data_IF_121631192276
#
_entry.id   IF_121631192276
#
_cell.length_a   1.000
_cell.length_b   1.000
_cell.length_c   1.000
_cell.angle_alpha   90.00
_cell.angle_beta   90.00
_cell.angle_gamma   90.00
#
_symmetry.space_group_name_H-M   'P 1'
#
loop_
_entity.id
_entity.type
_entity.pdbx_description
1 polymer ?
#
# COMPACT_ATOMS: atom_id res chain seq x y z
N UNK A 1 -21.03 0.06 15.94
CA UNK A 1 -20.10 -0.81 16.10
C UNK A 1 -18.93 -0.19 15.22
N UNK A 2 -19.64 -0.20 13.90
CA UNK A 2 -18.31 -0.36 12.71
C UNK A 2 -18.37 1.41 12.33
N UNK A 3 -19.44 1.94 12.20
CA UNK A 3 -19.32 3.49 12.45
C UNK A 3 -18.24 4.16 13.57
N UNK A 4 -18.59 3.71 15.02
CA UNK A 4 -17.32 3.81 16.07
C UNK A 4 -16.47 3.71 15.49
N UNK A 5 -16.32 2.43 15.06
CA UNK A 5 -14.48 1.83 14.93
C UNK A 5 -13.99 2.73 13.58
N UNK A 6 -14.84 3.55 12.88
CA UNK A 6 -14.43 4.59 11.86
C UNK A 6 -14.04 6.00 12.28
N UNK A 7 -14.83 6.01 13.17
CA UNK A 7 -14.25 7.52 14.33
C UNK A 7 -13.37 7.15 15.10
N UNK A 8 -13.04 6.35 15.70
CA UNK A 8 -11.80 6.29 16.37
C UNK A 8 -10.94 6.32 15.38
N UNK A 9 -10.36 6.02 14.30
CA UNK A 9 -9.32 5.52 13.24
C UNK A 9 -8.78 6.75 12.38
N UNK A 10 -10.01 7.38 12.18
CA UNK A 10 -9.70 8.38 11.19
C UNK A 10 -10.16 9.84 11.38
N UNK A 11 -9.86 11.05 11.31
CA UNK A 11 -10.42 12.38 11.39
C UNK A 11 -10.40 13.23 10.69
N UNK A 12 -10.75 12.22 9.31
CA UNK A 12 -11.12 12.85 8.48
C UNK A 12 -11.85 12.04 7.68
N UNK A 13 -13.65 13.09 7.77
CA UNK A 13 -15.23 12.68 7.14
C UNK A 13 -15.30 12.80 5.68
N UNK A 14 -14.73 11.34 5.09
CA UNK A 14 -15.67 11.44 3.69
C UNK A 14 -16.51 10.61 3.53
N UNK A 15 -17.37 10.98 3.21
CA UNK A 15 -18.60 10.36 2.84
C UNK A 15 -18.26 9.33 1.75
N UNK A 16 -17.63 9.10 1.03
CA UNK A 16 -17.11 8.01 -0.05
C UNK A 16 -16.03 6.71 1.04
N UNK A 17 -15.31 7.18 2.00
CA UNK A 17 -14.79 6.22 2.69
C UNK A 17 -15.69 6.17 3.61
N UNK A 18 -16.65 5.87 4.15
CA UNK A 18 -17.82 5.69 4.76
C UNK A 18 -18.64 4.73 4.11
N UNK A 19 -19.01 5.10 3.23
CA UNK A 19 -19.37 4.09 1.86
C UNK A 19 -18.92 2.76 1.93
N UNK A 20 -17.48 3.10 1.30
CA UNK A 20 -16.26 2.16 1.27
C UNK A 20 -16.18 0.96 2.54
N UNK A 21 -15.78 1.76 3.47
CA UNK A 21 -15.78 0.75 4.27
C UNK A 21 -16.62 -0.24 5.11
N UNK A 22 -18.15 0.55 5.04
CA UNK A 22 -19.76 -0.09 5.09
C UNK A 22 -19.57 -1.39 4.61
N UNK A 23 -19.55 -1.07 2.93
CA UNK A 23 -19.62 -1.87 1.34
C UNK A 23 -18.68 -3.30 1.88
N UNK A 24 -17.89 -3.07 2.01
CA UNK A 24 -15.82 -3.74 2.59
C UNK A 24 -16.41 -4.18 3.17
N UNK A 25 -16.87 -4.48 4.98
CA UNK A 25 -17.56 -4.85 5.86
C UNK A 25 -18.67 -5.70 5.82
N UNK A 26 -20.09 -5.37 4.93
CA UNK A 26 -20.91 -6.01 4.77
C UNK A 26 -20.56 -7.04 4.16
N UNK A 27 -20.03 -6.96 2.85
CA UNK A 27 -19.52 -8.07 2.37
C UNK A 27 -18.44 -9.75 2.88
N UNK A 28 -17.92 -9.09 3.57
CA UNK A 28 -16.52 -9.59 4.40
C UNK A 28 -17.88 -10.55 5.41
N UNK A 29 -18.35 -9.63 5.87
CA UNK A 29 -19.24 -10.16 7.28
C UNK A 29 -20.37 -11.26 6.58
N UNK A 30 -20.96 -10.59 5.32
CA UNK A 30 -22.23 -12.12 4.92
C UNK A 30 -21.43 -13.39 4.57
N UNK A 31 -19.73 -13.27 4.03
CA UNK A 31 -19.09 -14.47 3.57
C UNK A 31 -18.75 -14.99 4.22
N UNK A 32 -18.24 -14.60 5.72
CA UNK A 32 -17.44 -15.01 6.97
C UNK A 32 -18.95 -15.90 7.70
N UNK A 33 -20.23 -15.35 8.09
CA UNK A 33 -21.33 -15.97 8.32
C UNK A 33 -21.92 -17.12 7.81
N UNK A 34 -21.76 -17.48 5.92
CA UNK A 34 -22.10 -18.12 4.91
C UNK A 34 -20.93 -19.38 5.41
N UNK A 35 -19.53 -19.25 5.38
CA UNK A 35 -18.44 -20.15 5.93
C UNK A 35 -18.85 -20.96 6.74
N UNK A 36 -19.72 -20.33 8.37
CA UNK A 36 -19.76 -21.08 9.15
C UNK A 36 -21.20 -21.57 8.89
N UNK A 37 -22.08 -21.65 8.41
CA UNK A 37 -23.48 -22.11 8.10
C UNK A 37 -23.23 -23.04 7.35
N UNK A 38 -22.25 -23.50 6.72
CA UNK A 38 -21.67 -24.57 6.35
C UNK A 38 -23.26 -24.83 4.71
N UNK A 39 -23.57 -24.04 4.06
CA UNK A 39 -24.52 -24.12 3.33
C UNK A 39 -24.47 -25.02 2.33
N UNK A 40 -24.29 -26.25 2.03
CA UNK A 40 -24.02 -27.03 0.93
C UNK A 40 -24.16 -26.57 -0.59
N UNK A 41 -25.20 -25.71 -0.58
CA UNK A 41 -25.53 -25.38 -2.22
C UNK A 41 -24.89 -23.86 -2.71
N UNK A 42 -23.98 -23.48 -1.74
CA UNK A 42 -22.83 -22.32 -1.98
C UNK A 42 -21.24 -22.83 -2.20
N UNK A 43 -20.45 -22.81 -3.45
CA UNK A 43 -19.25 -23.18 -3.33
C UNK A 43 -18.38 -22.61 -3.04
N UNK A 44 -17.42 -23.31 -2.37
CA UNK A 44 -16.48 -22.68 -0.97
C UNK A 44 -15.44 -21.43 -2.14
N UNK A 45 -15.54 -21.61 -3.38
CA UNK A 45 -14.74 -21.02 -4.62
C UNK A 45 -15.63 -19.57 -4.63
N UNK A 46 -16.71 -19.58 -4.49
CA UNK A 46 -17.30 -18.05 -4.80
C UNK A 46 -17.35 -17.60 -3.35
N UNK A 47 -17.26 -18.10 -2.48
CA UNK A 47 -17.35 -16.96 -0.85
C UNK A 47 -15.92 -16.76 -0.91
N UNK A 48 -14.31 -17.56 -1.13
CA UNK A 48 -13.46 -16.61 -1.19
C UNK A 48 -13.23 -15.91 -2.44
N UNK A 49 -13.75 -15.81 -2.84
CA UNK A 49 -13.50 -14.58 -4.60
C UNK A 49 -14.72 -13.48 -3.66
N UNK A 50 -15.39 -13.96 -3.20
CA UNK A 50 -16.26 -12.54 -2.56
C UNK A 50 -15.50 -11.89 -1.03
N UNK A 51 -15.13 -12.93 -0.44
CA UNK A 51 -14.23 -12.21 0.65
C UNK A 51 -13.37 -11.24 0.09
N UNK A 52 -12.40 -11.45 -0.85
CA UNK A 52 -11.43 -11.11 -2.05
C UNK A 52 -11.85 -9.75 -1.90
N UNK A 53 -13.12 -9.49 -2.29
CA UNK A 53 -13.79 -8.58 -3.07
C UNK A 53 -14.07 -7.43 -1.86
N UNK A 54 -14.35 -7.92 -0.81
CA UNK A 54 -14.39 -7.40 0.26
C UNK A 54 -13.18 -6.48 0.60
N UNK A 55 -11.74 -7.38 0.71
CA UNK A 55 -10.64 -6.58 1.00
C UNK A 55 -10.15 -5.78 -0.28
N UNK A 56 -10.28 -5.98 -1.21
CA UNK A 56 -10.23 -5.07 -2.20
C UNK A 56 -11.04 -3.59 -2.14
N UNK A 57 -11.88 -3.43 -2.31
CA UNK A 57 -12.91 -2.38 -1.53
C UNK A 57 -11.93 -1.87 -0.39
N UNK A 58 -11.94 -2.79 0.62
CA UNK A 58 -10.74 -2.12 1.92
C UNK A 58 -9.96 -1.29 1.79
N UNK A 59 -9.16 -1.98 0.95
CA UNK A 59 -7.63 -1.82 0.68
C UNK A 59 -7.55 -0.08 -0.84
N UNK A 60 -8.59 -0.21 -1.57
CA UNK A 60 -8.83 0.88 -2.81
C UNK A 60 -9.87 2.12 -1.86
N UNK A 61 -10.65 1.77 -0.63
CA UNK A 61 -11.07 2.64 -0.29
C UNK A 61 -9.83 3.61 0.85
N UNK A 62 -9.31 2.79 2.15
CA UNK A 62 -8.35 3.30 2.65
C UNK A 62 -7.09 4.01 1.82
N UNK A 63 -6.05 3.35 0.51
CA UNK A 63 -5.28 3.90 -0.28
C UNK A 63 -5.81 5.48 -0.74
N UNK A 64 -7.36 5.48 -1.14
CA UNK A 64 -7.57 6.62 -2.01
C UNK A 64 -8.43 7.47 -0.97
N UNK A 65 -8.84 7.65 0.09
CA UNK A 65 -9.30 8.27 0.87
C UNK A 65 -8.64 8.93 1.99
N UNK A 66 -7.70 8.45 2.23
CA UNK A 66 -7.04 8.68 3.41
C UNK A 66 -4.87 8.66 3.36
N UNK A 67 -5.38 8.40 1.78
CA UNK A 67 -3.77 8.78 1.78
C UNK A 67 -3.47 10.63 1.76
N UNK A 68 -2.14 10.48 1.98
CA UNK A 68 -1.08 11.87 2.47
C UNK A 68 -0.08 11.77 1.80
N UNK A 69 -0.14 13.22 1.26
CA UNK A 69 1.33 13.63 0.34
C UNK A 69 1.95 14.45 0.87
N UNK A 70 3.32 14.95 1.12
CA UNK A 70 4.19 15.69 1.50
C UNK A 70 4.82 16.08 0.73
N UNK A 71 5.26 17.34 -0.40
CA UNK A 71 6.30 17.74 -1.00
C UNK A 71 6.95 18.91 -0.24
N UNK A 72 8.17 18.35 -0.18
CA UNK A 72 9.50 19.27 0.78
C UNK A 72 10.51 19.34 0.33
N UNK A 73 11.15 19.93 0.15
CA UNK A 73 13.01 20.69 -0.20
C UNK A 73 13.55 20.51 1.23
N UNK A 74 14.07 19.17 0.91
CA UNK A 74 15.28 18.61 2.60
C UNK A 74 16.42 18.97 1.58
N UNK A 75 17.40 19.28 2.79
CA UNK A 75 18.59 19.55 3.50
C UNK A 75 19.26 17.95 3.95
N UNK A 76 20.65 17.56 3.39
CA UNK A 76 21.14 16.81 4.66
C UNK A 76 20.96 17.13 6.33
N UNK A 77 20.68 16.56 6.74
CA UNK A 77 20.52 16.38 8.45
C UNK A 77 18.91 16.79 8.94
N UNK A 78 18.05 17.40 7.74
CA UNK A 78 16.77 18.12 7.61
C UNK A 78 15.91 16.84 8.24
N UNK A 79 14.85 17.40 9.23
CA UNK A 79 13.44 16.11 9.52
C UNK A 79 12.64 16.45 9.41
N UNK A 80 11.49 15.61 9.06
CA UNK A 80 10.17 16.00 8.62
C UNK A 80 9.35 15.11 9.39
N UNK A 81 7.85 15.67 9.23
CA UNK A 81 7.00 14.33 9.94
C UNK A 81 5.57 14.50 8.66
N UNK A 82 5.45 12.86 8.57
CA UNK A 82 3.86 12.77 8.44
C UNK A 82 3.14 11.69 8.81
N UNK A 83 2.37 12.00 9.62
CA UNK A 83 1.67 11.20 10.59
C UNK A 83 2.80 10.70 11.87
N UNK A 84 2.39 9.77 12.11
CA UNK A 84 3.15 9.48 13.68
C UNK A 84 4.98 9.39 12.93
N UNK A 85 5.05 9.40 11.69
CA UNK A 85 6.38 8.82 11.34
C UNK A 85 7.15 10.69 10.83
N UNK A 86 8.40 10.24 12.18
CA UNK A 86 9.61 11.47 11.95
C UNK A 86 10.66 10.92 10.91
N UNK A 87 11.15 11.53 9.49
CA UNK A 87 12.22 11.52 9.05
C UNK A 87 12.62 12.21 8.84
N UNK A 88 13.95 11.27 8.82
CA UNK A 88 15.44 12.56 8.83
C UNK A 88 16.14 11.85 7.55
N UNK A 89 16.55 12.92 6.75
CA UNK A 89 17.48 12.84 5.71
C UNK A 89 18.80 12.67 5.84
N UNK A 90 19.66 11.59 5.84
CA UNK A 90 21.14 11.37 6.82
C UNK A 90 22.06 11.54 5.90
N UNK A 91 22.16 11.28 4.39
CA UNK A 91 23.15 11.53 3.47
C UNK A 91 22.57 11.65 2.21
N UNK A 92 23.38 11.61 1.44
CA UNK A 92 23.43 11.21 -0.18
C UNK A 92 24.53 10.61 -0.80
N UNK A 93 24.50 9.86 -1.21
CA UNK A 93 25.41 8.91 -2.36
C UNK A 93 25.34 9.11 -3.50
N UNK A 94 26.34 9.07 -4.16
CA UNK A 94 26.49 8.75 -5.73
C UNK A 94 26.76 7.47 -5.94
N UNK A 95 26.01 6.86 -6.80
CA UNK A 95 25.81 5.40 -6.81
C UNK A 95 25.82 5.63 -8.70
N UNK A 96 27.83 4.54 -8.86
CA UNK A 96 27.48 3.86 -10.26
C UNK A 96 27.10 2.56 -10.50
N UNK A 97 25.91 2.53 -11.48
CA UNK A 97 24.95 1.22 -11.85
C UNK A 97 25.83 0.62 -12.95
N UNK A 98 25.43 -0.18 -13.91
CA UNK A 98 25.69 -1.00 -14.80
C UNK A 98 25.99 0.31 -16.30
N UNK A 99 24.82 0.84 -15.80
CA UNK A 99 24.35 1.76 -17.32
C UNK A 99 23.58 3.46 -17.06
N UNK A 100 24.32 3.41 -15.47
CA UNK A 100 23.56 4.59 -15.44
C UNK A 100 24.27 5.26 -13.73
N UNK A 101 24.09 6.67 -13.73
CA UNK A 101 24.55 6.90 -12.29
C UNK A 101 23.33 7.40 -11.54
N UNK A 102 23.65 7.27 -10.17
CA UNK A 102 22.64 7.76 -9.52
C UNK A 102 22.87 8.49 -8.43
N UNK A 103 21.76 9.15 -7.98
CA UNK A 103 22.06 10.35 -6.62
C UNK A 103 21.04 9.17 -5.72
N UNK A 104 21.98 9.08 -4.52
CA UNK A 104 20.86 7.79 -3.27
C UNK A 104 21.00 8.63 -2.12
N UNK A 105 19.75 8.94 -1.72
CA UNK A 105 18.79 9.67 -0.82
C UNK A 105 18.86 8.48 0.57
N UNK A 106 19.78 8.52 1.76
CA UNK A 106 18.98 7.42 2.97
C UNK A 106 18.35 8.37 3.66
N UNK A 107 17.34 7.81 3.70
CA UNK A 107 16.41 8.57 4.83
C UNK A 107 16.12 7.30 6.10
N UNK A 108 16.38 7.94 7.26
CA UNK A 108 15.25 7.00 8.66
C UNK A 108 14.24 7.65 9.05
N UNK A 109 13.83 6.29 9.05
CA UNK A 109 12.32 6.64 9.17
C UNK A 109 12.18 6.61 11.04
N UNK A 110 11.40 7.07 11.90
CA UNK A 110 11.49 6.80 12.55
C UNK A 110 10.05 6.89 13.37
N UNK A 111 9.86 5.72 14.46
CA UNK A 111 7.94 6.08 15.22
C UNK A 111 8.13 7.00 16.48
N UNK A 112 7.11 7.34 16.65
CA UNK A 112 6.44 8.43 17.91
C UNK A 112 7.63 8.08 19.49
N UNK A 113 8.25 6.80 19.33
CA UNK A 113 8.87 6.40 20.52
C UNK A 113 10.74 6.27 20.33
N UNK A 114 11.20 7.27 18.69
CA UNK A 114 12.10 7.42 18.08
C UNK A 114 13.21 6.26 17.86
N UNK A 115 11.95 4.78 17.90
CA UNK A 115 12.65 3.73 17.50
C UNK A 115 12.71 3.79 15.87
N UNK A 116 14.03 3.21 15.49
CA UNK A 116 14.28 2.97 13.67
C UNK A 116 13.16 1.74 13.31
N UNK A 117 12.21 2.88 12.53
CA UNK A 117 11.41 1.47 11.83
C UNK A 117 12.29 0.69 10.51
N UNK A 118 12.43 1.63 9.64
CA UNK A 118 13.27 1.51 8.33
C UNK A 118 14.19 2.30 7.99
N UNK A 119 14.88 1.79 7.01
CA UNK A 119 15.86 3.39 6.24
C UNK A 119 14.98 2.80 5.00
N UNK A 120 14.81 4.20 4.07
CA UNK A 120 14.05 4.50 2.69
C UNK A 120 15.42 4.78 2.07
N UNK A 121 15.91 4.52 0.66
CA UNK A 121 16.68 4.48 -0.33
C UNK A 121 16.04 4.83 -1.75
N UNK A 122 15.40 5.82 -1.90
CA UNK A 122 15.05 6.61 -3.13
C UNK A 122 16.54 7.21 -3.75
N UNK A 123 16.72 7.09 -5.23
CA UNK A 123 17.13 7.13 -6.26
C UNK A 123 16.79 8.21 -7.26
N UNK A 124 17.64 9.17 -7.57
CA UNK A 124 17.62 9.70 -8.55
C UNK A 124 18.44 9.37 -10.16
N UNK A 125 18.26 8.35 -11.15
CA UNK A 125 19.29 7.91 -11.63
C UNK A 125 19.37 9.02 -13.19
N UNK A 126 20.48 8.73 -13.46
CA UNK A 126 20.87 9.21 -14.94
C UNK A 126 21.21 8.24 -16.18
N UNK A 127 20.73 8.21 -17.21
CA UNK A 127 20.91 7.33 -18.16
C UNK A 127 21.52 7.75 -19.85
N UNK A 128 23.03 8.02 -19.63
CA UNK A 128 24.11 8.64 -20.39
C UNK A 128 23.28 8.33 -21.91
N UNK A 129 23.07 7.19 -22.48
CA UNK A 129 22.79 6.82 -23.46
C UNK A 129 21.63 7.31 -24.24
N UNK A 130 20.89 6.81 -23.10
CA UNK A 130 19.87 7.53 -23.83
C UNK A 130 19.18 9.20 -23.20
N UNK A 131 19.94 9.59 -22.38
CA UNK A 131 20.02 11.44 -22.03
C UNK A 131 19.04 11.94 -21.08
N UNK A 132 18.41 10.70 -19.82
CA UNK A 132 17.19 10.90 -19.45
C UNK A 132 17.17 10.43 -18.01
N UNK A 133 16.28 11.17 -17.37
CA UNK A 133 16.38 10.86 -15.46
C UNK A 133 15.23 10.08 -15.27
N UNK A 134 15.68 9.45 -14.39
CA UNK A 134 14.06 8.52 -13.67
C UNK A 134 14.51 8.50 -12.20
N UNK A 135 13.34 8.50 -11.80
CA UNK A 135 13.19 8.53 -9.76
C UNK A 135 12.77 7.15 -9.68
N UNK A 136 13.86 6.13 -9.03
CA UNK A 136 13.72 4.96 -8.46
C UNK A 136 13.33 5.18 -7.05
N UNK A 137 11.94 4.67 -6.41
CA UNK A 137 11.49 5.15 -5.64
C UNK A 137 11.71 3.85 -4.30
N UNK A 138 11.78 4.28 -2.94
CA UNK A 138 11.41 3.34 -2.35
C UNK A 138 10.71 3.06 -0.84
N UNK A 139 9.88 2.06 -0.75
CA UNK A 139 8.83 1.74 -0.02
C UNK A 139 9.21 0.40 0.55
N UNK A 140 8.37 1.02 1.94
CA UNK A 140 8.54 0.31 2.88
C UNK A 140 7.09 0.04 3.30
N UNK A 141 6.51 -1.19 3.38
CA UNK A 141 4.92 -1.80 3.44
C UNK A 141 4.66 -2.68 4.58
N UNK A 142 3.63 -2.59 5.30
CA UNK A 142 3.35 -3.15 6.38
C UNK A 142 1.95 -3.60 6.50
N UNK A 143 0.75 -4.05 7.01
CA UNK A 143 -0.53 -4.57 7.03
C UNK A 143 -1.44 -3.53 6.99
N UNK A 144 -0.87 -2.11 7.37
CA UNK A 144 -1.21 -1.64 7.89
C UNK A 144 -1.12 -0.01 7.28
N UNK A 145 -0.06 0.50 5.92
CA UNK A 145 0.50 1.36 5.42
C UNK A 145 1.62 0.98 4.48
N UNK A 146 1.40 1.76 3.48
CA UNK A 146 2.78 2.12 2.85
C UNK A 146 3.26 3.18 2.82
N UNK A 147 4.98 3.36 3.31
CA UNK A 147 5.61 4.49 2.96
C UNK A 147 6.58 4.61 1.81
N UNK A 148 5.95 5.65 0.95
CA UNK A 148 6.40 5.58 -0.51
C UNK A 148 7.40 6.86 -0.74
N UNK A 149 8.64 6.74 -0.87
CA UNK A 149 9.13 8.12 -1.09
C UNK A 149 10.14 7.89 -2.33
N UNK A 150 9.92 9.25 -2.45
CA UNK A 150 11.01 9.62 -3.83
C UNK A 150 12.07 10.60 -3.70
N UNK A 151 12.97 10.51 -4.15
CA UNK A 151 14.24 11.34 -4.21
C UNK A 151 13.89 12.37 -5.50
N UNK A 152 13.86 13.56 -5.77
CA UNK A 152 13.30 14.56 -7.05
C UNK A 152 15.08 15.30 -7.36
N UNK A 153 14.87 16.00 -7.74
CA UNK A 153 15.88 16.93 -8.50
C UNK A 153 16.39 17.88 -6.92
N UNK A 154 17.89 18.18 -7.54
CA UNK A 154 18.66 19.19 -6.05
C UNK A 154 19.49 19.10 -5.94
N UNK A 155 20.06 19.70 -4.94
CA UNK A 155 21.85 20.37 -5.12
C UNK A 155 21.96 19.91 -3.50
N UNK A 156 23.20 20.33 -3.34
CA UNK A 156 23.75 21.06 -2.05
C UNK A 156 23.27 21.72 -1.30
N UNK A 157 23.73 22.90 -1.83
CA UNK A 157 23.34 24.57 -1.16
C UNK A 157 21.50 24.42 -1.25
N UNK A 158 21.23 24.41 -2.12
CA UNK A 158 19.14 24.48 -2.07
C UNK A 158 18.57 23.15 -1.17
N UNK A 159 18.99 22.23 -1.43
CA UNK A 159 18.76 20.56 -0.94
C UNK A 159 17.79 20.08 -2.09
N UNK A 160 17.22 18.76 -1.91
CA UNK A 160 16.48 18.33 -2.91
C UNK A 160 15.06 17.80 -2.71
N UNK A 161 14.19 18.04 -3.79
CA UNK A 161 12.74 17.51 -3.70
C UNK A 161 12.72 16.59 -3.05
N UNK A 162 12.21 16.22 -1.82
CA UNK A 162 11.47 14.77 -1.42
C UNK A 162 9.86 14.74 -1.66
N UNK A 163 9.67 13.85 -2.13
CA UNK A 163 7.89 13.37 -2.22
C UNK A 163 7.89 11.85 -0.90
N UNK A 164 7.12 12.24 -0.62
CA UNK A 164 6.41 11.38 1.14
C UNK A 164 4.99 11.12 0.76
N UNK A 165 5.01 10.02 0.60
CA UNK A 165 3.38 9.58 0.31
C UNK A 165 3.45 8.77 1.81
N UNK A 166 1.85 8.21 2.46
CA UNK A 166 1.61 7.79 3.60
C UNK A 166 0.19 7.01 3.02
N UNK A 167 0.13 5.75 2.32
CA UNK A 167 -0.58 5.00 1.79
C UNK A 167 -1.50 4.04 2.43
N UNK A 168 -2.47 4.27 3.67
CA UNK A 168 -2.94 3.47 4.27
C UNK A 168 -3.67 1.97 3.26
N UNK A 169 -3.57 1.05 4.08
CA UNK A 169 -4.29 -0.37 3.51
C UNK A 169 -3.53 -0.80 2.29
N UNK A 170 -2.85 -0.04 1.48
CA UNK A 170 -2.35 -0.59 -0.19
C UNK A 170 -2.99 -2.44 0.05
N UNK A 171 -1.57 -2.73 0.48
CA UNK A 171 -1.18 -4.24 0.49
C UNK A 171 -2.64 -5.10 0.44
N UNK A 172 -3.76 -4.58 1.35
CA UNK A 172 -5.33 -5.40 1.19
C UNK A 172 -5.87 -5.19 -0.60
N UNK A 173 -5.04 -4.34 -1.20
CA UNK A 173 -5.44 -4.72 -2.82
C UNK A 173 -5.10 -5.62 -3.12
N UNK A 174 -3.89 -6.10 -2.84
CA UNK A 174 -2.78 -7.25 -3.77
C UNK A 174 -3.71 -8.76 -3.14
N UNK A 175 -3.99 -8.44 -1.45
CA UNK A 175 -4.33 -9.89 -0.94
C UNK A 175 -5.89 -9.81 -1.59
N UNK A 176 -6.95 -9.10 -1.74
CA UNK A 176 -7.71 -8.82 -2.14
C UNK A 176 -7.90 -9.64 -3.30
N UNK A 177 -6.93 -8.91 -4.12
CA UNK A 177 -6.65 -9.34 -5.69
C UNK A 177 -6.23 -11.17 -6.01
N UNK A 178 -5.27 -11.57 -4.81
CA UNK A 178 -4.79 -13.00 -4.76
C UNK A 178 -6.11 -13.91 -4.08
N UNK A 179 -7.04 -13.09 -3.14
CA UNK A 179 -7.91 -13.98 -2.67
C UNK A 179 -9.11 -14.22 -3.41
N UNK A 180 -9.13 -13.30 -4.55
CA UNK A 180 -9.93 -13.25 -5.76
C UNK A 180 -9.66 -14.57 -6.79
N UNK A 181 -8.62 -14.47 -6.93
CA UNK A 181 -7.93 -15.19 -8.12
C UNK A 181 -7.69 -16.62 -7.52
N UNK A 182 -7.61 -17.55 -6.12
CA UNK A 182 -7.71 -18.18 -6.00
C UNK A 182 -9.42 -18.88 -5.30
N UNK A 183 -9.83 -17.89 -5.21
CA UNK A 183 -11.38 -18.24 -5.30
C UNK A 183 -12.26 -18.64 -6.53
N UNK A 184 -11.46 -18.16 -7.55
CA UNK A 184 -12.05 -18.30 -9.40
C UNK A 184 -11.24 -19.90 -9.45
N UNK A 185 -10.10 -20.15 -9.12
CA UNK A 185 -9.54 -21.86 -9.08
C UNK A 185 -10.56 -22.73 -8.50
N UNK A 186 -10.36 -22.41 -7.37
CA UNK A 186 -11.00 -23.50 -6.35
C UNK A 186 -12.58 -23.88 -7.08
N UNK A 187 -13.40 -22.47 -7.54
CA UNK A 187 -14.53 -22.84 -7.79
C UNK A 187 -14.94 -23.54 -9.79
N UNK A 188 -13.42 -23.60 -10.21
CA UNK A 188 -13.40 -24.15 -11.95
C UNK A 188 -12.98 -25.13 -11.08
N UNK A 189 -12.41 -25.93 -10.11
CA UNK A 189 -12.04 -27.10 -9.74
C UNK A 189 -13.51 -28.32 -9.71
N UNK A 190 -14.46 -27.42 -8.49
CA UNK A 190 -15.42 -27.77 -8.24
C UNK A 190 -16.33 -28.26 -9.24
N UNK A 191 -16.41 -27.05 -10.34
CA UNK A 191 -17.24 -27.60 -11.61
C UNK A 191 -16.49 -29.13 -12.38
N UNK A 192 -15.36 -28.66 -12.63
CA UNK A 192 -14.86 -29.77 -13.48
C UNK A 192 -15.35 -31.16 -12.55
N UNK A 193 -14.74 -31.47 -11.09
CA UNK A 193 -15.12 -32.96 -10.70
C UNK A 193 -16.72 -32.59 -10.87
N UNK A 194 -17.79 -31.99 -10.85
CA UNK A 194 -19.23 -31.94 -11.19
C UNK A 194 -19.66 -33.10 -12.48
N UNK A 195 -18.89 -32.37 -13.21
CA UNK A 195 -18.93 -32.72 -14.92
C UNK A 195 -18.71 -34.05 -15.12
N UNK A 196 -17.09 -34.29 -14.10
CA UNK A 196 -16.73 -35.84 -14.70
C UNK A 196 -17.68 -37.10 -13.77
N UNK A 197 -18.30 -36.81 -12.71
CA UNK A 197 -19.46 -37.41 -12.34
C UNK A 197 -20.65 -37.70 -13.33
N UNK A 198 -20.68 -36.54 -13.85
CA UNK A 198 -22.26 -36.63 -15.17
C UNK A 198 -21.75 -37.88 -16.30
N UNK A 199 -20.54 -38.15 -16.26
CA UNK A 199 -20.32 -38.61 -17.96
C UNK A 199 -19.97 -39.96 -17.19
#
# INVERSE_FOLDING_TARGET
IITLFIFLFYQSYSLIGIVGIVLAFWIISNNVIILFQKRENLSNGMIVAHLGIGLLILGITGSSVWQEEKIIRMKVNNETNIKEYNIIFKEINEIKGPNYFALQGNFFVYDKNKNIITKLKPENRFYPVTNNFTTEVSIHTNLLRDLYMVLGEGNLNDGWIVRIYYNPLVIWIWIGALTIFLGGLISMNSNLKKLQRLS
#
